data_IF_869659899182
#
_entry.id   IF_869659899182
#
_cell.length_a   1.000
_cell.length_b   1.000
_cell.length_c   1.000
_cell.angle_alpha   90.00
_cell.angle_beta   90.00
_cell.angle_gamma   90.00
#
_symmetry.space_group_name_H-M   'P 1'
#
loop_
_entity.id
_entity.type
_entity.pdbx_description
1 polymer ?
#
# COMPACT_ATOMS: atom_id res chain seq x y z
N UNK A 1 4.35 11.99 -13.86
CA UNK A 1 5.10 11.05 -13.39
C UNK A 1 4.58 10.11 -12.73
N UNK A 2 4.81 8.59 -13.56
CA UNK A 2 4.21 7.36 -12.55
C UNK A 2 5.57 7.15 -11.58
N UNK A 3 5.19 6.32 -10.66
CA UNK A 3 6.44 5.95 -9.18
C UNK A 3 6.27 4.90 -9.71
N UNK A 4 7.46 3.92 -9.49
CA UNK A 4 7.58 2.83 -10.00
C UNK A 4 7.42 2.01 -8.52
N UNK A 5 7.78 2.24 -7.73
CA UNK A 5 7.61 2.18 -6.12
C UNK A 5 6.64 2.88 -5.17
N UNK A 6 5.55 2.85 -4.75
CA UNK A 6 5.16 3.44 -3.96
C UNK A 6 3.61 2.88 -3.00
N UNK A 7 3.48 3.52 -1.81
CA UNK A 7 2.44 3.06 -0.96
C UNK A 7 1.60 3.64 -1.60
N UNK A 8 0.13 3.00 -2.36
CA UNK A 8 -0.83 3.76 -2.63
C UNK A 8 -2.03 3.01 -1.78
N UNK A 9 -2.92 4.20 -0.96
CA UNK A 9 -4.32 3.58 0.31
C UNK A 9 -5.44 4.41 -0.30
N UNK A 10 -6.55 4.02 -0.56
CA UNK A 10 -7.68 4.17 -0.51
C UNK A 10 -8.51 4.75 0.71
N UNK A 11 -8.94 5.86 0.59
CA UNK A 11 -9.37 6.44 2.09
C UNK A 11 -10.94 7.09 2.23
N UNK A 12 -11.79 6.46 1.43
CA UNK A 12 -13.03 6.39 0.60
C UNK A 12 -13.86 7.66 0.38
N UNK A 13 -14.88 7.90 0.77
CA UNK A 13 -15.38 9.30 -0.10
C UNK A 13 -15.07 10.70 0.28
N UNK A 14 -14.24 11.02 0.99
CA UNK A 14 -13.75 12.00 1.83
C UNK A 14 -12.30 12.16 1.51
N UNK A 15 -11.88 13.60 0.88
CA UNK A 15 -10.99 14.02 0.48
C UNK A 15 -10.24 14.23 1.76
N UNK A 16 -10.74 14.93 2.71
CA UNK A 16 -9.80 14.81 4.08
C UNK A 16 -9.40 14.12 4.36
N UNK A 17 -9.24 12.59 4.74
CA UNK A 17 -8.72 11.18 4.93
C UNK A 17 -7.98 11.16 4.06
N UNK A 18 -7.48 11.35 2.72
CA UNK A 18 -6.51 11.31 1.91
C UNK A 18 -5.67 12.36 2.24
N UNK A 19 -5.85 13.72 2.40
CA UNK A 19 -4.92 14.71 3.29
C UNK A 19 -4.55 14.53 4.40
N UNK A 20 -5.34 13.73 5.61
CA UNK A 20 -4.79 13.15 6.90
C UNK A 20 -3.44 12.44 6.83
N UNK A 21 -3.86 11.28 6.01
CA UNK A 21 -2.80 10.51 5.59
C UNK A 21 -1.46 10.89 5.25
N UNK A 22 -1.61 11.77 3.84
CA UNK A 22 -0.83 12.38 3.25
C UNK A 22 0.06 13.69 4.12
N UNK A 23 -0.32 14.21 5.29
CA UNK A 23 0.40 14.66 6.36
C UNK A 23 1.28 13.89 6.99
N UNK A 24 0.45 12.89 7.38
CA UNK A 24 1.34 11.49 8.11
C UNK A 24 2.69 11.39 7.74
N UNK A 25 2.83 11.00 6.27
CA UNK A 25 3.75 10.91 5.71
C UNK A 25 4.84 11.79 5.45
N UNK A 26 4.74 13.10 6.16
CA UNK A 26 5.28 14.68 5.85
C UNK A 26 7.18 14.19 5.83
N UNK A 27 7.57 14.66 4.42
CA UNK A 27 8.66 14.49 3.96
C UNK A 27 8.46 13.64 2.96
N UNK A 28 7.93 13.33 3.04
CA UNK A 28 7.96 11.65 1.40
C UNK A 28 6.88 12.52 0.66
N UNK A 29 7.36 12.52 -0.53
CA UNK A 29 6.43 12.77 -1.96
C UNK A 29 5.42 12.05 -1.93
N UNK A 30 4.39 12.53 -1.46
CA UNK A 30 2.83 12.48 -1.46
C UNK A 30 1.79 13.07 -3.05
N UNK A 31 0.65 12.13 -2.82
CA UNK A 31 -0.05 12.64 -4.41
C UNK A 31 -1.54 12.05 -3.66
N UNK A 32 -2.60 13.06 -3.57
CA UNK A 32 -3.87 13.10 -3.58
C UNK A 32 -4.72 12.91 -4.69
N UNK A 33 -5.78 12.17 -4.93
CA UNK A 33 -6.15 12.19 -6.51
C UNK A 33 -7.14 11.30 -6.52
N UNK A 34 -8.46 11.46 -7.05
CA UNK A 34 -9.69 10.26 -7.19
C UNK A 34 -9.83 9.24 -8.26
N UNK A 35 -10.02 7.89 -8.01
CA UNK A 35 -10.13 7.05 -8.62
C UNK A 35 -10.93 5.92 -8.23
N UNK A 36 -11.86 5.24 -9.66
CA UNK A 36 -13.19 4.43 -9.26
C UNK A 36 -14.15 5.30 -7.71
N UNK A 37 -14.52 6.15 -8.19
CA UNK A 37 -15.02 6.69 -7.04
C UNK A 37 -14.97 6.83 -5.48
N UNK A 38 -13.69 6.95 -5.17
CA UNK A 38 -12.93 7.20 -3.91
C UNK A 38 -11.51 7.91 -4.43
N UNK A 39 -11.19 8.41 -2.88
CA UNK A 39 -10.05 9.54 -2.52
C UNK A 39 -9.52 8.26 -2.14
N UNK A 40 -7.58 8.82 -2.64
CA UNK A 40 -6.22 8.08 -3.00
C UNK A 40 -5.55 8.94 -1.78
N UNK A 41 -4.56 8.27 -1.30
CA UNK A 41 -3.11 8.72 -1.15
C UNK A 41 -2.43 7.85 -1.62
N UNK A 42 -1.30 8.09 -2.51
CA UNK A 42 -0.29 7.92 -3.47
C UNK A 42 0.91 8.11 -2.08
N UNK A 43 1.62 7.21 -1.73
CA UNK A 43 3.39 8.26 -1.27
C UNK A 43 4.55 7.45 -1.78
N UNK A 44 5.41 7.71 -2.19
CA UNK A 44 6.75 7.50 -2.92
C UNK A 44 8.00 7.96 -1.58
N UNK A 45 8.90 6.53 -1.19
CA UNK A 45 10.10 6.34 -0.64
C UNK A 45 10.41 7.47 -1.63
N UNK A 46 11.95 7.76 -1.12
CA UNK A 46 12.66 8.60 -1.43
C UNK A 46 13.69 7.70 -2.21
N UNK A 47 14.93 8.03 -3.25
CA UNK A 47 15.23 7.23 -3.85
C UNK A 47 14.87 6.01 -4.62
N UNK A 48 13.97 5.36 -4.43
CA UNK A 48 12.99 4.19 -4.82
C UNK A 48 12.53 4.67 -5.95
N UNK A 49 11.55 5.31 -5.81
CA UNK A 49 10.50 5.77 -6.59
C UNK A 49 10.60 5.87 -8.02
N UNK A 50 12.38 6.07 -8.71
CA UNK A 50 12.11 5.88 -10.40
C UNK A 50 13.46 5.21 -10.70
N UNK A 51 13.72 3.94 -10.07
CA UNK A 51 14.44 2.76 -10.56
C UNK A 51 13.88 1.68 -9.78
N UNK A 52 13.51 0.85 -10.33
CA UNK A 52 13.01 -0.64 -10.33
C UNK A 52 13.83 -1.83 -9.76
N UNK A 53 14.08 -2.67 -9.42
CA UNK A 53 14.69 -3.58 -9.12
C UNK A 53 15.84 -4.20 -9.96
N UNK A 54 16.93 -3.75 -10.56
CA UNK A 54 17.78 -4.10 -11.47
C UNK A 54 18.75 -4.68 -11.04
N UNK A 55 18.82 -4.88 -9.76
CA UNK A 55 19.87 -5.47 -9.23
C UNK A 55 19.70 -6.27 -7.22
N UNK A 56 20.22 -6.56 -6.86
CA UNK A 56 20.45 -7.72 -5.82
C UNK A 56 20.36 -6.19 -4.35
N UNK A 57 21.34 -4.93 -4.69
CA UNK A 57 21.24 -3.87 -4.00
C UNK A 57 20.08 -3.37 -3.74
N UNK A 58 19.56 -3.01 -5.03
CA UNK A 58 17.97 -2.44 -5.67
C UNK A 58 16.73 -2.87 -4.78
N UNK A 59 16.95 -4.31 -5.00
CA UNK A 59 15.97 -5.16 -4.02
C UNK A 59 16.06 -5.25 -2.73
N UNK A 60 16.91 -5.00 -2.16
CA UNK A 60 17.44 -4.83 -0.73
C UNK A 60 16.85 -3.19 -0.31
N UNK A 61 16.84 -2.31 -1.35
CA UNK A 61 16.64 -1.06 -0.61
C UNK A 61 15.10 -0.17 -0.91
N UNK A 62 14.41 -1.03 -1.98
CA UNK A 62 13.67 -1.28 -2.13
C UNK A 62 12.33 -2.03 -1.14
N UNK A 63 12.93 -3.31 -0.66
CA UNK A 63 12.72 -3.77 0.27
C UNK A 63 12.65 -3.19 1.98
N UNK A 64 13.87 -2.13 1.90
CA UNK A 64 13.66 -1.67 3.28
C UNK A 64 13.04 -0.28 3.12
N UNK A 65 12.72 0.20 1.72
CA UNK A 65 11.74 1.76 1.76
C UNK A 65 10.23 0.76 1.92
N UNK A 66 9.70 -0.51 1.42
CA UNK A 66 8.64 -1.08 1.52
C UNK A 66 8.25 -1.20 3.16
N UNK A 67 9.24 -1.91 4.08
CA UNK A 67 9.29 -2.13 5.20
C UNK A 67 9.23 -0.65 5.91
N UNK A 68 9.70 0.44 5.52
CA UNK A 68 9.18 2.19 6.40
C UNK A 68 8.30 2.23 5.88
N UNK A 69 7.57 2.35 4.40
CA UNK A 69 6.32 2.62 4.74
C UNK A 69 4.99 1.83 5.56
N UNK A 70 5.29 0.38 5.63
CA UNK A 70 4.40 -0.22 6.24
C UNK A 70 4.58 0.51 7.91
N UNK A 71 5.78 0.22 8.29
CA UNK A 71 5.65 0.90 9.60
C UNK A 71 5.34 2.12 9.60
N UNK A 72 5.54 3.18 8.87
CA UNK A 72 4.91 4.71 8.66
C UNK A 72 3.43 4.50 8.74
N UNK A 73 2.93 3.60 7.95
CA UNK A 73 1.85 3.00 8.06
C UNK A 73 0.67 2.57 9.13
N UNK A 74 1.52 2.23 9.75
CA UNK A 74 0.54 1.80 11.29
C UNK A 74 0.77 2.55 12.65
N UNK A 75 1.19 3.63 12.20
CA UNK A 75 1.36 4.90 13.02
C UNK A 75 0.10 5.79 12.71
N UNK A 76 -0.32 5.46 11.33
CA UNK A 76 -1.22 6.64 10.79
C UNK A 76 -2.52 6.38 10.99
N UNK A 77 -3.59 7.58 10.99
CA UNK A 77 -4.88 7.85 11.44
C UNK A 77 -5.53 6.53 10.62
N UNK A 78 -6.78 5.99 11.53
CA UNK A 78 -7.83 5.12 11.19
C UNK A 78 -8.23 5.68 9.72
N UNK A 79 -7.97 5.92 8.56
CA UNK A 79 -8.61 7.05 7.22
C UNK A 79 -8.56 5.98 6.21
N UNK A 80 -7.91 4.91 6.29
CA UNK A 80 -8.13 4.52 4.88
C UNK A 80 -8.76 3.19 4.86
N UNK A 81 -9.30 2.65 3.87
CA UNK A 81 -9.77 1.05 4.02
C UNK A 81 -8.99 0.70 3.48
N UNK A 82 -7.93 0.52 2.54
CA UNK A 82 -7.37 -0.90 2.21
C UNK A 82 -5.71 0.39 1.53
N UNK A 83 -4.66 -0.34 1.80
CA UNK A 83 -3.31 0.14 1.34
C UNK A 83 -2.46 -0.75 0.89
N UNK A 84 -1.50 -0.82 -0.31
CA UNK A 84 -0.34 -1.78 -0.46
C UNK A 84 0.44 -0.47 -1.32
N UNK A 85 1.40 -1.48 -0.68
CA UNK A 85 3.15 -0.79 -1.09
C UNK A 85 3.88 -1.58 -2.09
N UNK A 86 4.41 -1.52 -3.09
CA UNK A 86 4.61 -2.63 -3.83
C UNK A 86 5.14 -1.77 -5.58
N UNK A 87 5.89 -2.38 -6.40
CA UNK A 87 5.88 -1.72 -7.94
C UNK A 87 4.50 -1.45 -8.09
N UNK A 88 4.34 -0.89 -9.07
CA UNK A 88 2.67 -0.38 -9.92
C UNK A 88 1.99 -0.38 -8.93
N UNK A 89 1.58 -0.23 -8.27
CA UNK A 89 0.72 0.10 -6.93
C UNK A 89 -0.78 1.15 -7.79
N UNK A 90 -0.34 1.90 -8.67
CA UNK A 90 -1.46 2.55 -9.36
C UNK A 90 -2.35 1.31 -9.91
N UNK A 91 -1.91 0.40 -10.15
CA UNK A 91 -2.68 -1.28 -10.65
C UNK A 91 -3.64 -1.26 -9.76
N UNK A 92 -3.89 -1.17 -8.36
CA UNK A 92 -4.33 -1.57 -7.45
C UNK A 92 -5.59 -1.18 -7.36
N UNK A 93 -6.89 -2.18 -7.73
CA UNK A 93 -7.96 -2.22 -8.69
C UNK A 93 -8.62 -1.65 -7.32
N UNK A 94 -9.88 -1.09 -8.21
CA UNK A 94 -11.06 -0.29 -7.20
C UNK A 94 -11.82 -1.57 -6.13
N UNK A 95 -12.45 -1.00 -4.93
CA UNK A 95 -13.14 -1.34 -3.72
C UNK A 95 -13.25 -2.92 -4.46
N UNK A 96 -14.35 -2.68 -5.56
CA UNK A 96 -15.28 -3.80 -6.39
C UNK A 96 -14.30 -5.22 -6.43
N UNK A 97 -13.27 -4.73 -7.25
CA UNK A 97 -12.50 -5.72 -7.75
C UNK A 97 -11.76 -6.32 -6.55
N UNK A 98 -10.98 -5.84 -5.90
CA UNK A 98 -10.51 -6.26 -4.89
C UNK A 98 -10.97 -6.80 -4.04
N UNK A 99 -12.27 -6.68 -4.04
CA UNK A 99 -13.43 -7.79 -3.59
C UNK A 99 -13.99 -9.44 -4.60
N UNK A 100 -13.63 -8.86 -5.78
CA UNK A 100 -13.76 -10.21 -6.49
C UNK A 100 -12.22 -11.01 -6.69
N UNK A 101 -11.39 -10.76 -6.00
CA UNK A 101 -10.00 -11.37 -6.46
C UNK A 101 -9.65 -11.97 -4.98
N UNK A 102 -8.36 -13.17 -4.95
CA UNK A 102 -8.18 -13.75 -3.57
C UNK A 102 -7.29 -12.98 -3.22
N UNK A 103 -7.45 -12.21 -2.23
CA UNK A 103 -6.49 -11.14 -1.29
C UNK A 103 -5.20 -11.98 -0.78
N UNK A 104 -5.83 -13.20 -0.19
CA UNK A 104 -4.24 -14.17 -0.28
C UNK A 104 -2.84 -14.25 -0.65
N UNK A 105 -3.40 -13.43 -1.98
CA UNK A 105 -2.32 -13.92 -3.22
C UNK A 105 -1.63 -12.23 -3.29
N UNK A 106 -2.07 -11.38 -2.21
CA UNK A 106 -1.32 -10.09 -2.37
C UNK A 106 -0.88 -9.55 -1.15
N UNK A 107 0.71 -9.94 -1.20
CA UNK A 107 1.83 -9.64 0.17
C UNK A 107 1.72 -8.36 0.60
N UNK A 108 1.73 -7.83 1.34
CA UNK A 108 1.73 -6.49 1.71
C UNK A 108 0.29 -5.73 2.10
N UNK A 109 -0.53 -6.37 1.73
CA UNK A 109 -2.10 -5.51 1.35
C UNK A 109 -2.39 -5.89 2.83
N UNK A 110 -2.79 -4.33 3.47
CA UNK A 110 -3.28 -3.76 4.61
C UNK A 110 -4.85 -3.55 3.89
N UNK A 111 -5.89 -4.12 5.17
CA UNK A 111 -7.13 -3.48 5.09
C UNK A 111 -7.87 -3.32 6.30
N UNK A 112 -8.94 -2.72 6.39
CA UNK A 112 -9.55 -3.02 7.79
C UNK A 112 -10.40 -3.42 8.20
N UNK A 113 -10.75 -3.53 9.02
CA UNK A 113 -11.40 -4.90 9.56
C UNK A 113 -12.57 -5.01 8.97
N UNK A 114 -13.41 -4.03 8.47
CA UNK A 114 -14.72 -3.84 7.97
C UNK A 114 -14.68 -4.75 6.59
N UNK A 115 -13.73 -4.67 6.33
CA UNK A 115 -13.45 -5.93 4.59
C UNK A 115 -12.48 -7.00 5.15
N UNK A 116 -12.04 -7.17 6.06
CA UNK A 116 -11.25 -8.39 6.85
C UNK A 116 -12.75 -9.46 6.81
N UNK A 117 -13.58 -8.29 7.66
CA UNK A 117 -14.64 -9.39 7.95
C UNK A 117 -15.60 -9.92 6.76
N UNK A 118 -15.54 -8.67 5.70
CA UNK A 118 -16.54 -8.64 4.64
C UNK A 118 -15.86 -9.69 3.64
N UNK A 119 -14.57 -10.09 3.36
CA UNK A 119 -13.77 -11.26 2.80
C UNK A 119 -14.07 -12.70 3.79
N UNK A 120 -14.56 -12.73 4.46
CA UNK A 120 -14.75 -13.91 5.22
C UNK A 120 -13.54 -14.22 6.61
N UNK A 121 -13.02 -13.25 6.47
CA UNK A 121 -12.01 -13.63 7.87
C UNK A 121 -10.55 -14.45 7.73
N UNK A 122 -10.27 -14.23 6.54
CA UNK A 122 -9.06 -15.21 6.57
C UNK A 122 -8.10 -15.43 7.66
N UNK A 123 -7.73 -16.14 7.64
CA UNK A 123 -6.60 -16.74 8.65
C UNK A 123 -5.11 -16.38 8.14
N UNK A 124 -4.87 -16.19 6.67
CA UNK A 124 -3.52 -15.40 6.33
C UNK A 124 -3.36 -13.88 6.65
N UNK A 125 -4.20 -13.38 7.37
CA UNK A 125 -4.41 -12.05 7.76
C UNK A 125 -3.69 -11.75 8.95
N UNK A 126 -2.62 -10.92 9.31
CA UNK A 126 -1.55 -10.94 10.52
C UNK A 126 -2.54 -9.17 10.70
N UNK A 127 -2.53 -9.11 12.39
CA UNK A 127 -2.57 -7.78 13.07
C UNK A 127 -1.35 -6.73 12.02
N UNK A 128 -1.88 -5.48 12.25
CA UNK A 128 -0.82 -4.60 11.73
C UNK A 128 -1.19 -3.50 12.24
N UNK A 129 -2.56 -2.64 12.90
CA UNK A 129 -2.54 -1.37 13.95
C UNK A 129 -4.29 -1.78 14.18
N UNK A 130 -4.91 -0.85 14.83
CA UNK A 130 -6.03 -1.60 15.69
C UNK A 130 -7.34 -0.77 14.51
N UNK A 131 -7.63 -1.77 14.42
CA UNK A 131 -8.83 -1.37 13.28
C UNK A 131 -8.40 -2.23 11.63
N UNK A 132 -7.00 -2.54 11.31
CA UNK A 132 -6.45 -3.11 10.12
C UNK A 132 -6.11 -4.63 10.16
N UNK A 133 -6.26 -5.77 9.54
CA UNK A 133 -5.41 -6.42 8.99
C UNK A 133 -4.38 -6.31 7.82
N UNK A 134 -3.37 -7.37 8.14
CA UNK A 134 -2.58 -7.60 6.66
C UNK A 134 -2.13 -8.88 6.33
N UNK A 135 -1.69 -8.72 5.32
CA UNK A 135 -0.56 -10.19 4.72
C UNK A 135 0.44 -9.22 4.87
N UNK A 136 1.81 -9.87 5.43
CA UNK A 136 3.08 -9.44 6.26
C UNK A 136 3.40 -9.10 4.70
N UNK A 137 4.39 -8.33 4.49
CA UNK A 137 4.97 -7.90 3.25
C UNK A 137 6.60 -8.54 3.29
N UNK A 138 6.54 -9.38 2.18
CA UNK A 138 7.90 -10.05 2.32
C UNK A 138 9.39 -9.54 1.88
N UNK A 139 8.98 -8.51 1.05
CA UNK A 139 10.48 -8.00 0.26
C UNK A 139 10.28 -7.86 -1.10
N UNK A 140 11.20 -7.52 -1.85
CA UNK A 140 11.01 -7.67 -3.49
C UNK A 140 12.12 -8.35 -3.34
N UNK A 141 12.17 -9.28 -4.35
CA UNK A 141 13.15 -10.25 -5.10
C UNK A 141 13.75 -9.53 -6.47
N UNK A 142 15.30 -9.73 -6.89
CA UNK A 142 15.92 -9.32 -7.83
C UNK A 142 15.32 -10.82 -8.69
N UNK A 143 15.09 -10.74 -9.34
CA UNK A 143 14.41 -11.92 -10.46
C UNK A 143 15.31 -11.28 -11.88
N UNK A 144 16.28 -12.14 -12.21
CA UNK A 144 16.68 -11.69 -13.67
C UNK A 144 15.61 -11.73 -15.02
N UNK A 145 15.34 -10.79 -15.64
CA UNK A 145 14.52 -11.92 -16.73
C UNK A 145 15.08 -12.43 -17.36
N UNK A 146 14.47 -13.68 -17.71
CA UNK A 146 14.90 -15.02 -18.12
C UNK A 146 14.91 -14.73 -20.32
#
# INVERSE_FOLDING_TARGET
MAWIFALNAECGGRETHARDLARHFEGWPSRIFTANGGWWCGVAPEGVGERGVESDEDATAVTAAGRRLYWQLRTAPPVYRYALAGPKTDELRSYDQLMAQDLTLVPGLVVSEDIWFATGRRSDFSDFAPGYRWIPYHGERYAPAR
#
